data_IF_945757174635
#
_entry.id   IF_945757174635
#
_cell.length_a   1.000
_cell.length_b   1.000
_cell.length_c   1.000
_cell.angle_alpha   90.00
_cell.angle_beta   90.00
_cell.angle_gamma   90.00
#
_symmetry.space_group_name_H-M   'P 1'
#
loop_
_entity.id
_entity.type
_entity.pdbx_description
1 polymer ?
#
# COMPACT_ATOMS: atom_id res chain seq x y z
N UNK A 1 -1.51 -15.11 -24.91
CA UNK A 1 -2.51 -14.48 -23.95
C UNK A 1 -2.99 -15.21 -23.10
N UNK A 2 -3.51 -15.06 -21.98
CA UNK A 2 -4.75 -15.76 -21.07
C UNK A 2 -5.69 -15.53 -21.89
N UNK A 3 -6.82 -16.32 -22.23
CA UNK A 3 -8.57 -15.94 -22.18
C UNK A 3 -9.19 -15.12 -21.20
N UNK A 4 -9.32 -14.10 -21.28
CA UNK A 4 -10.01 -13.47 -20.52
C UNK A 4 -11.77 -14.30 -20.72
N UNK A 5 -11.96 -14.75 -19.68
CA UNK A 5 -13.31 -15.36 -18.89
C UNK A 5 -14.12 -14.14 -18.89
N UNK A 6 -15.01 -13.65 -19.34
CA UNK A 6 -16.29 -13.29 -18.58
C UNK A 6 -16.72 -13.72 -17.61
N UNK A 7 -16.69 -12.91 -16.35
CA UNK A 7 -17.65 -13.15 -15.00
C UNK A 7 -18.93 -13.79 -15.28
N UNK A 8 -19.93 -12.98 -15.85
CA UNK A 8 -20.85 -13.69 -16.47
C UNK A 8 -21.63 -14.88 -16.70
N UNK A 9 -20.53 -15.02 -18.10
CA UNK A 9 -20.34 -16.37 -18.52
C UNK A 9 -19.90 -17.92 -17.46
N UNK A 10 -18.99 -17.09 -16.66
CA UNK A 10 -18.58 -18.33 -15.49
C UNK A 10 -20.05 -18.62 -14.59
N UNK A 11 -20.67 -17.69 -14.52
CA UNK A 11 -21.52 -17.79 -13.71
C UNK A 11 -22.86 -18.37 -14.13
N UNK A 12 -23.33 -17.93 -15.34
CA UNK A 12 -24.14 -18.92 -16.31
C UNK A 12 -23.63 -20.56 -16.07
N UNK A 13 -22.36 -21.14 -16.40
CA UNK A 13 -22.04 -22.25 -16.70
C UNK A 13 -22.28 -22.58 -14.94
N UNK A 14 -21.61 -21.87 -13.84
CA UNK A 14 -21.79 -22.84 -12.44
C UNK A 14 -23.47 -23.18 -12.34
N UNK A 15 -23.86 -21.89 -12.92
CA UNK A 15 -25.64 -22.33 -12.80
C UNK A 15 -26.19 -23.39 -13.50
N UNK A 16 -26.07 -23.31 -14.17
CA UNK A 16 -25.96 -24.96 -15.13
C UNK A 16 -25.44 -26.39 -15.02
N UNK A 17 -24.75 -26.33 -14.26
CA UNK A 17 -24.15 -27.44 -13.18
C UNK A 17 -25.00 -28.50 -12.51
N UNK A 18 -25.17 -29.53 -12.47
CA UNK A 18 -25.19 -30.14 -11.43
C UNK A 18 -24.70 -30.29 -10.32
N UNK A 19 -25.11 -30.77 -9.11
CA UNK A 19 -24.41 -31.21 -7.95
C UNK A 19 -23.39 -31.74 -7.80
N UNK A 20 -23.33 -32.69 -8.95
CA UNK A 20 -21.99 -33.85 -9.08
C UNK A 20 -20.56 -32.66 -9.22
N UNK A 21 -21.15 -32.53 -11.00
CA UNK A 21 -19.88 -31.56 -11.26
C UNK A 21 -19.62 -30.27 -10.67
N UNK A 22 -20.59 -29.67 -10.14
CA UNK A 22 -20.25 -28.43 -9.04
C UNK A 22 -19.63 -29.00 -7.98
N UNK A 23 -19.16 -30.36 -7.20
CA UNK A 23 -18.31 -31.06 -6.15
C UNK A 23 -17.18 -31.37 -7.13
N UNK A 24 -17.19 -31.55 -8.75
CA UNK A 24 -15.93 -31.98 -9.30
C UNK A 24 -15.04 -30.63 -9.27
N UNK A 25 -15.91 -28.87 -10.24
CA UNK A 25 -15.77 -27.85 -10.19
C UNK A 25 -14.95 -27.46 -8.44
N UNK A 26 -15.43 -27.33 -7.71
CA UNK A 26 -14.87 -27.28 -6.56
C UNK A 26 -13.64 -27.81 -5.47
N UNK A 27 -13.31 -29.23 -6.44
CA UNK A 27 -12.59 -29.97 -5.72
C UNK A 27 -11.12 -29.51 -6.68
N UNK A 28 -11.51 -29.28 -7.72
CA UNK A 28 -10.46 -28.89 -8.82
C UNK A 28 -9.81 -27.29 -8.58
N UNK A 29 -10.99 -26.69 -8.21
CA UNK A 29 -10.30 -24.97 -7.41
C UNK A 29 -9.90 -25.68 -6.26
N UNK A 30 -10.08 -26.38 -5.39
CA UNK A 30 -9.55 -26.63 -4.28
C UNK A 30 -8.24 -27.12 -4.03
N UNK A 31 -7.98 -27.83 -5.46
CA UNK A 31 -6.66 -28.72 -6.10
C UNK A 31 -5.64 -27.32 -6.40
N UNK A 32 -5.95 -26.30 -7.40
CA UNK A 32 -5.27 -25.14 -7.88
C UNK A 32 -5.20 -24.23 -6.96
N UNK A 33 -5.94 -24.02 -5.69
CA UNK A 33 -5.84 -22.76 -4.55
C UNK A 33 -5.09 -23.87 -3.38
N UNK A 34 -4.73 -25.49 -3.65
CA UNK A 34 -3.74 -26.01 -2.39
C UNK A 34 -2.04 -25.39 -3.04
N UNK A 35 -1.97 -25.58 -4.77
CA UNK A 35 -0.58 -25.55 -5.34
C UNK A 35 -0.40 -23.93 -5.01
N UNK A 36 -1.24 -22.76 -5.08
CA UNK A 36 -0.70 -21.50 -4.20
C UNK A 36 -0.22 -21.48 -3.10
N UNK A 37 1.17 -20.82 -2.78
CA UNK A 37 2.07 -20.96 -1.62
C UNK A 37 1.22 -20.40 -0.20
N UNK A 38 1.23 -21.25 0.71
CA UNK A 38 0.78 -20.54 1.75
C UNK A 38 1.50 -19.33 2.65
N UNK A 39 0.23 -17.81 3.22
CA UNK A 39 1.40 -16.98 3.53
C UNK A 39 2.41 -17.60 4.51
N UNK A 40 2.61 -18.96 5.50
CA UNK A 40 3.48 -19.45 6.15
C UNK A 40 4.44 -19.75 5.15
N UNK A 41 4.32 -20.77 4.27
CA UNK A 41 5.08 -20.80 3.23
C UNK A 41 6.25 -19.88 2.36
N UNK A 42 5.90 -18.88 2.25
CA UNK A 42 6.29 -17.35 1.54
C UNK A 42 6.86 -16.73 2.73
N UNK A 43 6.25 -16.74 3.90
CA UNK A 43 7.34 -16.39 5.08
C UNK A 43 8.12 -17.57 5.45
N UNK A 44 8.30 -18.63 4.87
CA UNK A 44 9.91 -19.77 5.61
C UNK A 44 10.44 -19.19 4.23
N UNK A 45 10.00 -19.18 3.51
CA UNK A 45 10.60 -18.99 2.02
C UNK A 45 11.76 -17.75 2.23
N UNK A 46 11.03 -16.76 2.18
CA UNK A 46 11.73 -15.23 2.25
C UNK A 46 13.25 -15.76 3.62
N UNK A 47 12.25 -16.13 4.86
CA UNK A 47 13.32 -16.39 5.97
C UNK A 47 14.36 -17.52 5.66
N UNK A 48 14.37 -18.17 4.74
CA UNK A 48 15.86 -18.90 3.93
C UNK A 48 16.56 -17.97 3.36
N UNK A 49 15.88 -17.42 2.16
CA UNK A 49 16.64 -16.78 1.59
C UNK A 49 17.21 -15.64 1.83
N UNK A 50 16.89 -14.62 3.07
CA UNK A 50 17.54 -13.83 3.30
C UNK A 50 18.31 -14.00 4.65
N UNK A 51 18.22 -15.27 5.34
CA UNK A 51 18.85 -15.64 6.40
C UNK A 51 18.53 -15.50 7.38
N UNK A 52 18.33 -16.08 8.69
CA UNK A 52 17.93 -16.15 9.81
C UNK A 52 17.82 -15.01 10.38
N UNK A 53 18.13 -13.73 10.27
CA UNK A 53 18.66 -12.38 10.46
C UNK A 53 17.67 -12.05 11.60
N UNK A 54 18.01 -11.17 12.93
CA UNK A 54 17.22 -10.96 13.92
C UNK A 54 16.33 -9.20 13.01
N UNK A 55 14.39 -9.38 13.06
CA UNK A 55 14.27 -8.51 13.03
C UNK A 55 13.99 -7.25 13.95
N UNK A 56 14.85 -7.27 15.11
CA UNK A 56 15.10 -5.73 16.15
C UNK A 56 16.68 -5.31 15.68
N UNK A 57 17.34 -6.35 15.37
CA UNK A 57 18.91 -5.67 15.53
C UNK A 57 19.94 -5.96 14.24
N UNK A 58 18.65 -6.70 13.31
CA UNK A 58 20.08 -7.18 12.28
C UNK A 58 21.38 -8.69 12.68
N UNK A 59 21.30 -8.76 13.77
CA UNK A 59 21.68 -9.85 14.10
C UNK A 59 21.61 -11.36 13.74
N UNK A 60 22.37 -11.96 14.02
CA UNK A 60 22.48 -13.39 13.68
C UNK A 60 21.85 -14.35 14.77
N UNK A 61 20.95 -14.90 14.04
CA UNK A 61 19.85 -15.95 15.11
C UNK A 61 19.97 -16.92 15.47
N UNK A 62 19.58 -18.16 15.80
CA UNK A 62 19.76 -19.39 16.03
C UNK A 62 18.32 -19.99 16.25
N UNK A 63 18.10 -21.52 15.56
CA UNK A 63 16.89 -22.00 15.84
C UNK A 63 16.99 -22.20 17.88
N UNK A 64 15.51 -21.81 18.30
CA UNK A 64 15.36 -21.72 19.88
C UNK A 64 14.35 -22.75 19.91
N UNK A 65 14.20 -23.44 19.56
CA UNK A 65 13.15 -24.69 19.73
C UNK A 65 11.18 -24.14 19.51
N UNK A 66 9.96 -24.70 19.64
CA UNK A 66 8.81 -24.00 18.96
C UNK A 66 8.46 -23.54 20.56
N UNK A 67 7.32 -22.70 19.96
CA UNK A 67 6.22 -22.23 20.68
C UNK A 67 5.24 -23.32 20.60
N UNK A 68 3.85 -22.59 21.90
CA UNK A 68 2.72 -23.65 22.20
C UNK A 68 2.05 -24.13 20.63
N UNK A 69 2.23 -23.12 19.88
CA UNK A 69 1.44 -23.33 18.65
C UNK A 69 2.22 -23.90 17.24
N UNK A 70 3.54 -24.90 17.50
CA UNK A 70 4.30 -25.52 17.00
C UNK A 70 5.27 -25.06 16.24
N UNK A 71 5.25 -23.25 15.82
CA UNK A 71 5.84 -22.33 14.76
C UNK A 71 7.24 -22.50 15.57
N UNK A 72 8.27 -22.67 14.67
CA UNK A 72 10.09 -22.18 14.67
C UNK A 72 9.91 -20.83 15.47
N UNK A 73 10.47 -21.03 16.76
CA UNK A 73 11.34 -20.09 17.44
C UNK A 73 12.50 -19.88 17.10
N UNK A 74 13.18 -18.32 17.12
CA UNK A 74 14.49 -18.24 17.02
C UNK A 74 15.26 -17.16 18.03
N UNK A 75 15.99 -17.17 18.35
CA UNK A 75 16.88 -16.33 19.14
C UNK A 75 18.07 -15.56 18.45
N UNK A 76 18.05 -14.46 18.76
CA UNK A 76 18.95 -13.45 18.09
C UNK A 76 20.60 -13.68 19.39
N UNK A 77 21.39 -13.91 18.69
CA UNK A 77 22.97 -13.96 19.66
C UNK A 77 23.21 -12.82 19.85
N UNK A 78 22.89 -11.63 19.33
CA UNK A 78 23.17 -10.52 19.54
C UNK A 78 22.49 -9.69 20.70
N UNK A 79 21.34 -9.50 20.71
CA UNK A 79 20.09 -9.10 21.15
C UNK A 79 19.56 -9.75 22.53
N UNK A 80 19.66 -11.38 22.07
CA UNK A 80 19.29 -11.67 23.32
C UNK A 80 17.28 -12.09 23.26
N UNK A 81 16.53 -11.74 22.36
CA UNK A 81 15.37 -11.48 21.51
C UNK A 81 15.19 -12.85 21.23
N UNK A 82 14.00 -13.40 21.64
CA UNK A 82 13.23 -14.33 20.45
C UNK A 82 12.30 -14.00 19.57
N UNK A 83 11.90 -14.64 18.23
CA UNK A 83 11.19 -14.08 17.62
C UNK A 83 10.85 -15.19 16.57
N UNK A 84 9.72 -15.31 15.70
CA UNK A 84 8.76 -16.29 14.92
C UNK A 84 9.27 -15.65 13.39
N UNK A 85 9.32 -16.68 12.17
CA UNK A 85 8.89 -16.17 11.33
C UNK A 85 7.91 -14.98 10.88
N UNK A 86 6.68 -15.30 11.73
CA UNK A 86 5.65 -13.80 11.61
C UNK A 86 6.18 -12.77 12.54
N UNK A 87 7.32 -12.42 13.28
CA UNK A 87 7.70 -11.55 14.06
C UNK A 87 7.81 -10.18 12.80
N UNK A 88 7.55 -9.32 13.02
CA UNK A 88 8.03 -7.84 12.58
C UNK A 88 6.81 -7.88 11.22
N UNK A 89 6.12 -9.27 10.77
CA UNK A 89 5.00 -8.79 9.81
C UNK A 89 3.64 -8.73 9.83
N UNK A 90 3.01 -8.46 9.00
CA UNK A 90 1.47 -8.21 9.53
C UNK A 90 0.89 -9.24 9.72
N UNK A 91 1.41 -10.69 10.03
CA UNK A 91 0.98 -11.75 10.80
C UNK A 91 1.16 -11.80 12.07
N UNK A 92 1.97 -10.90 12.43
CA UNK A 92 2.19 -11.50 14.20
C UNK A 92 1.14 -10.87 14.52
N UNK A 93 0.91 -11.88 16.18
CA UNK A 93 0.11 -12.10 16.86
C UNK A 93 -1.28 -12.51 16.27
N UNK A 94 -1.56 -12.32 15.18
CA UNK A 94 -2.64 -13.29 14.36
C UNK A 94 -2.91 -14.83 15.14
N UNK A 95 -3.87 -15.23 15.11
CA UNK A 95 -4.82 -16.20 16.14
C UNK A 95 -5.43 -16.76 14.71
N UNK A 96 -5.80 -16.39 13.35
CA UNK A 96 -7.01 -16.87 12.30
C UNK A 96 -5.42 -17.76 11.48
N UNK A 97 -5.77 -18.49 10.47
CA UNK A 97 -4.81 -19.26 9.64
C UNK A 97 -4.59 -18.85 8.58
N UNK A 98 -3.64 -19.34 8.00
CA UNK A 98 -3.23 -18.36 6.49
C UNK A 98 -4.82 -18.73 5.50
N UNK A 99 -5.38 -19.23 5.69
CA UNK A 99 -6.12 -19.80 4.20
C UNK A 99 -7.16 -18.42 4.78
N UNK A 100 -7.60 -18.16 6.31
CA UNK A 100 -8.41 -16.68 6.04
C UNK A 100 -7.13 -15.48 5.97
N UNK A 101 -6.11 -15.48 6.64
CA UNK A 101 -5.86 -14.22 5.95
C UNK A 101 -5.48 -14.53 4.44
N UNK A 102 -5.48 -15.28 3.46
CA UNK A 102 -5.40 -15.34 1.87
C UNK A 102 -6.49 -15.09 1.28
N UNK A 103 -8.03 -15.24 1.84
CA UNK A 103 -9.39 -14.72 1.52
C UNK A 103 -9.17 -13.04 2.18
N UNK A 104 -8.24 -12.44 3.15
CA UNK A 104 -8.53 -11.36 3.42
C UNK A 104 -7.72 -10.90 2.56
N UNK A 105 -7.01 -10.64 2.08
CA UNK A 105 -6.07 -10.80 1.14
C UNK A 105 -6.59 -10.01 -0.21
N UNK A 106 -7.47 -11.49 -0.92
CA UNK A 106 -8.11 -11.39 -1.71
C UNK A 106 -9.08 -10.21 -1.71
N UNK A 107 -9.74 -10.45 -0.89
CA UNK A 107 -11.04 -9.41 -0.68
C UNK A 107 -10.26 -7.79 -0.22
N UNK A 108 -9.46 -7.54 0.11
CA UNK A 108 -8.61 -6.19 -0.03
C UNK A 108 -8.33 -6.08 -1.42
N UNK A 109 -7.65 -6.87 -2.29
CA UNK A 109 -7.48 -6.48 -3.74
C UNK A 109 -8.63 -6.39 -3.97
N UNK A 110 -9.80 -6.84 -4.22
CA UNK A 110 -11.28 -6.55 -4.81
C UNK A 110 -11.88 -5.35 -4.18
N UNK A 111 -11.30 -4.78 -3.75
CA UNK A 111 -11.49 -3.29 -2.42
C UNK A 111 -12.32 -3.29 -1.90
N UNK A 112 -12.59 -4.63 -1.34
CA UNK A 112 -13.63 -5.01 0.05
C UNK A 112 -13.61 -3.80 1.20
N UNK A 113 -15.25 -3.73 1.50
CA UNK A 113 -15.30 -2.55 2.44
C UNK A 113 -15.13 -3.80 3.64
N UNK A 114 -15.08 -2.72 5.07
CA UNK A 114 -14.42 -3.71 6.00
C UNK A 114 -16.27 -4.33 6.68
N UNK A 115 -17.07 -4.80 6.06
CA UNK A 115 -17.87 -5.14 6.54
C UNK A 115 -17.91 -6.50 5.68
N UNK A 116 -17.63 -6.28 4.70
CA UNK A 116 -17.73 -7.47 3.49
C UNK A 116 -16.69 -8.22 4.15
N UNK A 117 -15.34 -7.63 4.30
CA UNK A 117 -14.05 -8.01 5.08
C UNK A 117 -14.65 -9.29 6.63
N UNK A 118 -15.32 -8.35 7.21
CA UNK A 118 -15.65 -9.26 8.53
C UNK A 118 -16.46 -9.99 8.37
N UNK A 119 -17.69 -10.25 7.23
CA UNK A 119 -18.63 -11.41 7.48
C UNK A 119 -17.86 -12.42 6.32
N UNK A 120 -16.96 -12.27 5.52
CA UNK A 120 -16.10 -13.59 4.71
C UNK A 120 -14.93 -14.26 5.42
N UNK A 121 -14.70 -13.65 6.31
CA UNK A 121 -13.15 -13.63 7.21
C UNK A 121 -13.91 -14.17 8.48
N UNK A 122 -14.93 -14.27 9.24
CA UNK A 122 -15.35 -14.32 10.26
C UNK A 122 -14.23 -13.65 11.10
N UNK A 123 -14.40 -12.05 11.41
CA UNK A 123 -13.74 -12.01 12.15
C UNK A 123 -14.34 -10.31 12.51
N UNK A 124 -13.45 -9.96 13.55
CA UNK A 124 -14.61 -8.56 14.03
C UNK A 124 -14.42 -7.24 12.92
N UNK A 125 -14.60 -6.44 12.78
CA UNK A 125 -14.50 -5.10 12.66
C UNK A 125 -13.13 -4.51 12.88
N UNK A 126 -13.18 -4.42 13.89
CA UNK A 126 -11.95 -3.95 14.71
C UNK A 126 -10.51 -4.97 13.92
N UNK A 127 -10.62 -6.31 13.81
CA UNK A 127 -10.03 -7.00 13.34
C UNK A 127 -9.50 -6.84 12.05
N UNK A 128 -10.76 -6.92 11.47
CA UNK A 128 -10.55 -6.24 9.99
C UNK A 128 -9.44 -4.91 9.28
N UNK A 129 -10.13 -3.59 10.75
CA UNK A 129 -9.66 -2.56 10.63
C UNK A 129 -8.15 -2.60 10.43
N UNK A 130 -7.77 -3.66 11.95
CA UNK A 130 -6.61 -3.58 11.92
C UNK A 130 -5.56 -4.44 11.31
N UNK A 131 -6.07 -5.92 10.44
CA UNK A 131 -4.96 -6.12 9.59
C UNK A 131 -5.13 -5.43 7.98
N UNK A 132 -6.23 -4.60 7.50
CA UNK A 132 -5.96 -3.96 6.66
C UNK A 132 -4.40 -2.47 7.25
N UNK A 133 -4.88 -2.29 8.32
CA UNK A 133 -4.08 -1.29 8.33
C UNK A 133 -2.48 -1.89 8.51
N UNK A 134 -2.17 -3.32 9.11
CA UNK A 134 -0.67 -4.02 9.04
C UNK A 134 -0.43 -3.84 7.89
N UNK A 135 -1.23 -4.54 6.47
CA UNK A 135 -1.09 -4.66 5.34
C UNK A 135 -0.56 -2.82 4.39
N UNK A 136 -1.19 -2.70 4.98
CA UNK A 136 -0.77 -1.15 4.35
C UNK A 136 0.40 -0.06 4.84
N UNK A 137 0.41 -0.97 6.22
CA UNK A 137 2.16 -0.29 6.83
C UNK A 137 2.89 -1.10 5.93
N UNK A 138 3.06 -2.11 5.56
CA UNK A 138 3.88 -2.72 4.98
C UNK A 138 3.91 -2.66 3.37
N UNK A 139 3.17 -2.26 2.88
CA UNK A 139 3.53 -1.51 1.56
C UNK A 139 3.97 -0.31 1.55
N UNK A 140 3.76 0.79 2.83
CA UNK A 140 3.81 2.11 3.01
C UNK A 140 5.55 2.03 3.26
N UNK A 141 5.84 0.92 3.99
CA UNK A 141 7.51 0.21 3.97
C UNK A 141 8.17 0.12 2.74
N UNK A 142 7.68 -0.35 2.06
CA UNK A 142 8.47 -1.22 0.75
C UNK A 142 8.37 0.14 -0.08
N UNK A 143 7.24 1.25 -0.13
CA UNK A 143 7.37 2.46 -0.75
C UNK A 143 8.63 3.42 -0.50
N UNK A 144 8.68 2.97 0.63
CA UNK A 144 10.21 4.14 1.07
C UNK A 144 10.96 3.93 0.68
N UNK A 145 11.50 2.58 0.75
CA UNK A 145 12.48 2.05 -0.07
C UNK A 145 12.47 1.02 -1.11
N UNK A 146 11.54 1.62 -1.92
CA UNK A 146 11.18 1.15 -3.80
C UNK A 146 12.67 2.58 -4.29
N UNK A 147 13.32 2.03 -5.29
CA UNK A 147 14.30 3.30 -6.19
C UNK A 147 13.64 3.07 -7.36
N UNK A 148 13.38 4.54 -7.58
CA UNK A 148 12.57 4.78 -8.46
C UNK A 148 14.21 5.31 -10.01
N UNK A 149 14.24 5.13 -11.21
CA UNK A 149 15.40 5.25 -12.50
C UNK A 149 14.79 5.60 -13.50
N UNK A 150 15.90 6.21 -14.12
CA UNK A 150 15.60 6.77 -15.54
C UNK A 150 14.93 7.46 -15.78
N UNK A 151 13.81 7.77 -16.84
CA UNK A 151 12.89 8.93 -16.42
C UNK A 151 11.38 8.89 -15.50
N UNK A 152 11.76 10.21 -14.94
CA UNK A 152 10.46 9.86 -13.59
C UNK A 152 9.69 11.16 -13.69
N UNK A 153 8.15 10.23 -14.19
CA UNK A 153 7.71 11.93 -14.15
C UNK A 153 6.76 12.13 -12.18
N UNK A 154 6.71 13.41 -12.43
CA UNK A 154 6.22 13.81 -10.84
C UNK A 154 5.35 15.17 -10.90
N UNK A 155 3.90 14.34 -10.49
CA UNK A 155 3.11 15.78 -10.09
C UNK A 155 2.35 15.67 -9.21
N UNK A 156 1.57 16.65 -8.59
CA UNK A 156 0.94 16.65 -7.32
C UNK A 156 -0.53 16.42 -7.27
N UNK A 157 -1.01 15.54 -6.31
CA UNK A 157 -2.45 15.61 -6.14
C UNK A 157 -3.24 16.66 -5.38
N UNK A 158 -4.01 16.48 -4.80
CA UNK A 158 -4.82 17.63 -3.94
C UNK A 158 -5.80 16.94 -3.29
N UNK A 159 -5.98 16.97 -1.73
CA UNK A 159 -7.17 16.27 -1.14
C UNK A 159 -7.41 17.15 0.01
N UNK A 160 -8.90 17.15 0.17
CA UNK A 160 -8.99 17.91 1.67
C UNK A 160 -8.72 17.34 2.61
N UNK A 161 -8.46 17.55 3.82
CA UNK A 161 -8.55 17.05 5.05
C UNK A 161 -9.48 16.43 5.77
N UNK A 162 -9.61 15.01 5.95
CA UNK A 162 -10.47 14.30 6.70
C UNK A 162 -10.77 14.13 8.25
N UNK A 163 -11.54 14.40 8.91
CA UNK A 163 -11.42 13.68 10.26
C UNK A 163 -12.30 12.22 10.12
N UNK A 164 -12.77 11.90 9.19
CA UNK A 164 -13.78 10.78 9.05
C UNK A 164 -13.50 9.85 10.23
N UNK A 165 -14.37 9.23 11.39
CA UNK A 165 -14.29 8.14 11.81
C UNK A 165 -13.51 8.63 13.42
N UNK A 166 -13.04 9.81 13.45
CA UNK A 166 -12.58 10.39 14.56
C UNK A 166 -13.68 11.41 15.84
N UNK A 167 -14.30 10.67 16.42
CA UNK A 167 -15.09 10.59 17.49
C UNK A 167 -14.39 11.44 19.11
N UNK A 168 -12.82 11.53 19.12
CA UNK A 168 -12.26 11.93 20.56
C UNK A 168 -11.66 13.12 20.75
N UNK A 169 -11.85 14.03 19.11
CA UNK A 169 -11.24 15.42 19.23
C UNK A 169 -12.36 16.34 19.40
N UNK A 170 -12.22 16.44 20.02
CA UNK A 170 -13.66 17.78 20.61
C UNK A 170 -13.14 18.88 21.59
N UNK A 171 -12.89 19.97 21.07
CA UNK A 171 -14.00 19.98 19.93
C UNK A 171 -12.97 20.31 18.62
N UNK A 172 -13.61 19.73 17.13
CA UNK A 172 -13.40 19.36 16.26
C UNK A 172 -12.09 20.43 16.17
N UNK A 173 -11.16 20.05 15.00
CA UNK A 173 -10.34 21.26 14.33
C UNK A 173 -10.81 22.00 13.29
N UNK A 174 -11.73 21.48 13.06
CA UNK A 174 -12.55 22.52 11.94
C UNK A 174 -14.56 21.92 12.20
N UNK A 175 -15.10 22.70 11.58
CA UNK A 175 -16.54 22.68 11.76
C UNK A 175 -16.37 21.59 10.43
N UNK A 176 -17.64 20.55 10.51
CA UNK A 176 -17.72 19.57 9.90
C UNK A 176 -18.20 20.11 8.29
N UNK A 177 -18.09 19.49 7.47
CA UNK A 177 -17.93 19.98 6.09
C UNK A 177 -19.00 18.70 5.28
N UNK A 178 -20.20 19.45 4.68
CA UNK A 178 -20.66 18.40 4.13
C UNK A 178 -19.84 17.71 2.43
N UNK A 179 -20.59 16.69 2.46
CA UNK A 179 -20.07 15.72 1.23
C UNK A 179 -19.57 16.56 -0.11
N UNK A 180 -18.29 16.20 -0.74
CA UNK A 180 -18.81 17.18 -1.85
C UNK A 180 -18.49 18.57 -1.89
N UNK A 181 -18.50 19.07 -0.88
CA UNK A 181 -18.39 20.76 -0.78
C UNK A 181 -17.02 21.02 -0.94
N UNK A 182 -16.80 22.33 -1.97
CA UNK A 182 -15.73 22.86 -2.23
C UNK A 182 -14.82 23.74 -0.96
N UNK A 183 -13.13 23.77 -1.00
CA UNK A 183 -12.52 24.12 -0.37
C UNK A 183 -13.04 26.03 0.03
N UNK A 184 -13.08 26.02 1.11
CA UNK A 184 -13.20 27.49 1.66
C UNK A 184 -12.15 28.27 0.83
N UNK A 185 -11.28 27.87 0.84
CA UNK A 185 -10.10 28.88 0.18
C UNK A 185 -9.40 29.00 -1.15
N UNK A 186 -9.83 30.09 -2.09
CA UNK A 186 -9.16 29.29 -3.33
C UNK A 186 -8.44 29.05 -3.61
N UNK A 187 -7.67 28.51 -4.59
CA UNK A 187 -6.88 27.47 -5.30
C UNK A 187 -6.56 26.65 -4.13
N UNK A 188 -5.15 26.40 -4.24
CA UNK A 188 -4.06 25.49 -3.30
C UNK A 188 -3.67 26.34 -2.29
N UNK A 189 -4.66 25.94 -1.15
CA UNK A 189 -4.80 26.15 0.20
C UNK A 189 -4.21 25.45 1.32
N UNK A 190 -3.98 26.21 2.64
CA UNK A 190 -3.45 25.03 3.60
C UNK A 190 -4.94 24.04 4.07
N UNK A 191 -5.85 24.33 3.25
CA UNK A 191 -6.86 23.27 3.77
C UNK A 191 -6.69 21.85 2.60
N UNK A 192 -5.93 22.16 2.36
CA UNK A 192 -5.62 20.64 0.82
C UNK A 192 -4.38 20.14 1.69
N UNK A 193 -4.48 18.65 1.45
CA UNK A 193 -3.09 17.74 2.02
C UNK A 193 -2.66 17.67 0.28
N UNK A 194 -1.22 17.95 0.29
CA UNK A 194 -0.30 17.66 -0.54
C UNK A 194 0.05 16.19 -1.03
N UNK A 195 -0.32 15.45 -2.03
CA UNK A 195 0.59 14.11 -2.36
C UNK A 195 1.03 14.37 -3.53
N UNK A 196 2.33 14.75 -3.43
CA UNK A 196 3.44 14.25 -4.72
C UNK A 196 3.59 12.89 -5.41
N UNK A 197 3.38 12.56 -6.64
CA UNK A 197 3.29 10.90 -6.99
C UNK A 197 4.47 11.49 -7.80
N UNK A 198 5.25 10.23 -7.73
CA UNK A 198 6.48 9.95 -8.99
C UNK A 198 6.05 8.43 -9.80
N UNK A 199 6.63 8.38 -10.48
CA UNK A 199 6.23 7.33 -11.54
C UNK A 199 7.29 6.91 -12.53
N UNK A 200 8.39 5.67 -12.01
CA UNK A 200 9.67 5.54 -13.08
C UNK A 200 8.89 5.19 -14.42
N UNK A 201 10.16 5.24 -15.74
CA UNK A 201 10.05 4.48 -16.74
C UNK A 201 9.26 2.89 -16.31
N UNK A 202 9.78 2.04 -15.74
CA UNK A 202 9.44 0.57 -15.48
C UNK A 202 8.06 0.45 -14.62
N UNK A 203 7.34 1.34 -14.59
CA UNK A 203 6.24 1.26 -14.31
C UNK A 203 5.98 1.62 -12.24
N UNK A 204 6.94 1.83 -11.71
CA UNK A 204 6.82 1.57 -10.26
C UNK A 204 6.05 3.07 -9.68
N UNK A 205 5.65 3.09 -8.49
CA UNK A 205 4.70 4.60 -8.05
C UNK A 205 5.08 4.31 -7.00
N UNK A 206 5.29 5.94 -6.75
CA UNK A 206 5.77 6.19 -5.12
C UNK A 206 4.80 7.30 -4.88
N UNK A 207 4.20 7.53 -3.95
CA UNK A 207 3.15 8.81 -3.42
C UNK A 207 3.13 8.57 -1.92
N UNK A 208 3.28 9.99 -1.55
CA UNK A 208 3.27 10.09 0.25
C UNK A 208 2.19 12.04 0.40
N UNK A 209 1.74 11.40 1.33
CA UNK A 209 1.31 13.08 2.29
C UNK A 209 2.95 13.52 2.25
N UNK A 210 2.61 14.91 2.10
CA UNK A 210 3.65 15.49 2.55
C UNK A 210 3.87 16.99 3.00
N UNK A 211 2.88 17.68 2.98
CA UNK A 211 2.42 18.70 3.83
C UNK A 211 1.02 19.47 3.44
N UNK A 212 0.50 20.77 3.73
CA UNK A 212 -0.61 21.34 3.35
C UNK A 212 -0.45 22.09 2.77
N UNK A 213 -1.18 22.63 1.50
CA UNK A 213 -1.14 23.72 0.54
C UNK A 213 0.28 23.22 -0.51
N UNK A 214 0.61 23.97 -0.90
CA UNK A 214 2.00 24.27 -2.25
C UNK A 214 2.66 23.56 -1.45
N UNK A 215 3.71 22.46 -2.24
CA UNK A 215 4.98 21.35 -2.14
C UNK A 215 5.96 22.66 -1.94
N UNK A 216 7.18 22.30 -1.69
CA UNK A 216 8.33 22.70 -1.44
C UNK A 216 9.24 21.98 -1.71
N UNK A 217 10.65 22.21 -1.69
CA UNK A 217 11.51 21.68 -2.45
C UNK A 217 12.11 20.84 -1.04
N UNK A 218 12.37 21.74 0.50
CA UNK A 218 12.97 20.43 1.76
C UNK A 218 11.94 19.73 1.91
N UNK A 219 10.41 19.93 1.64
CA UNK A 219 9.79 18.46 1.99
C UNK A 219 10.00 17.43 0.89
N UNK A 220 9.55 17.89 -0.19
CA UNK A 220 9.93 16.86 -1.59
C UNK A 220 11.26 16.37 -1.00
N UNK A 221 12.52 16.72 -0.77
CA UNK A 221 13.95 15.87 -0.53
C UNK A 221 13.67 14.79 0.29
N UNK A 222 13.10 15.50 1.61
CA UNK A 222 12.64 14.81 2.95
C UNK A 222 12.26 13.74 2.74
N UNK A 223 10.78 13.72 1.79
CA UNK A 223 10.24 12.42 1.76
C UNK A 223 10.45 11.55 0.85
N UNK A 224 11.56 12.57 -0.22
CA UNK A 224 12.12 11.04 -1.60
C UNK A 224 12.85 11.09 -2.00
N UNK A 225 14.14 11.56 -1.45
CA UNK A 225 15.23 11.63 -1.58
C UNK A 225 16.45 10.20 -2.27
N UNK A 226 15.94 9.09 -0.43
CA UNK A 226 15.79 8.22 -0.89
C UNK A 226 15.58 7.39 -1.55
N UNK A 227 14.24 8.06 -2.74
CA UNK A 227 13.33 7.10 -3.56
C UNK A 227 14.00 6.97 -5.37
N UNK A 228 15.12 8.31 -5.19
CA UNK A 228 15.62 8.66 -6.77
C UNK A 228 17.21 8.19 -6.76
N UNK A 229 17.18 7.30 -7.86
CA UNK A 229 18.26 7.05 -8.40
C UNK A 229 19.13 8.53 -8.61
N UNK A 230 20.68 8.72 -8.53
CA UNK A 230 21.34 9.63 -9.18
C UNK A 230 21.42 9.47 -10.83
N UNK A 231 21.48 10.24 -11.25
CA UNK A 231 21.64 10.59 -12.69
C UNK A 231 20.47 10.04 -13.27
N UNK A 232 18.77 10.07 -12.74
CA UNK A 232 18.02 10.41 -12.80
C UNK A 232 17.13 11.16 -13.66
N UNK A 233 16.23 11.27 -14.81
CA UNK A 233 15.72 12.49 -15.60
C UNK A 233 14.32 12.51 -14.97
N UNK A 234 13.88 13.87 -13.65
CA UNK A 234 12.83 14.45 -13.65
C UNK A 234 12.09 15.03 -14.91
N UNK A 235 10.82 14.67 -14.75
CA UNK A 235 9.62 15.14 -15.90
C UNK A 235 8.73 15.70 -15.03
N UNK A 236 8.41 17.08 -14.66
CA UNK A 236 7.55 17.85 -13.95
C UNK A 236 6.65 18.81 -14.95
N UNK A 237 5.72 19.46 -14.12
CA UNK A 237 4.71 20.56 -14.22
C UNK A 237 6.18 22.00 -14.00
N UNK A 238 5.44 23.25 -14.32
CA UNK A 238 6.45 24.04 -14.55
C UNK A 238 6.98 24.55 -12.48
N UNK A 239 6.05 23.44 -11.47
CA UNK A 239 6.20 24.32 -10.17
C UNK A 239 7.86 23.74 -9.68
N UNK A 240 7.84 25.23 -9.21
CA UNK A 240 9.87 25.53 -8.86
C UNK A 240 10.06 25.02 -7.61
N UNK A 241 9.39 23.95 -7.06
CA UNK A 241 10.16 23.09 -6.16
C UNK A 241 11.10 21.85 -6.36
N UNK A 242 10.38 21.76 -7.99
CA UNK A 242 11.11 20.36 -8.74
C UNK A 242 12.22 20.81 -8.85
N UNK A 243 12.69 22.18 -8.89
CA UNK A 243 14.33 22.58 -9.48
C UNK A 243 15.10 22.78 -8.41
N UNK A 244 14.89 22.93 -7.28
CA UNK A 244 15.40 22.42 -5.87
C UNK A 244 15.96 21.08 -5.88
N UNK A 245 14.43 20.39 -6.00
CA UNK A 245 14.93 18.68 -5.32
C UNK A 245 15.60 18.66 -6.42
N UNK A 246 15.68 18.25 -7.44
CA UNK A 246 16.36 17.72 -8.53
C UNK A 246 17.81 17.35 -8.03
N UNK A 247 18.16 18.83 -7.96
CA UNK A 247 19.39 19.26 -7.61
C UNK A 247 20.08 18.37 -6.32
N UNK A 248 18.97 18.59 -5.86
CA UNK A 248 19.46 17.69 -4.19
C UNK A 248 19.47 16.07 -4.19
N UNK A 249 19.11 15.42 -5.44
CA UNK A 249 18.97 14.41 -5.42
C UNK A 249 19.93 13.99 -6.81
N UNK A 250 20.64 14.96 -6.75
CA UNK A 250 21.21 14.49 -8.10
C UNK A 250 20.69 13.84 -9.64
N UNK A 251 19.63 14.33 -9.95
CA UNK A 251 18.55 14.19 -11.02
C UNK A 251 18.15 15.55 -11.88
N UNK A 252 18.48 15.09 -13.37
CA UNK A 252 18.14 16.35 -14.12
C UNK A 252 16.47 16.74 -14.60
N UNK A 253 16.54 17.89 -14.96
CA UNK A 253 15.34 18.07 -14.46
C UNK A 253 14.61 18.43 -16.19
N UNK A 254 13.26 18.01 -16.60
CA UNK A 254 12.90 18.89 -17.97
C UNK A 254 11.58 19.42 -17.30
N UNK A 255 11.19 20.46 -17.36
CA UNK A 255 9.59 20.95 -17.03
C UNK A 255 8.89 21.13 -18.26
N UNK A 256 7.71 20.77 -18.33
CA UNK A 256 6.74 20.86 -19.24
C UNK A 256 6.42 22.52 -18.75
N UNK A 257 6.06 23.10 -19.91
CA UNK A 257 5.49 24.46 -19.67
C UNK A 257 4.06 24.62 -19.41
N UNK A 258 3.51 25.43 -18.29
CA UNK A 258 1.92 25.39 -17.97
C UNK A 258 1.01 25.64 -19.56
N UNK A 259 0.81 24.61 -19.47
CA UNK A 259 -1.08 24.62 -20.62
C UNK A 259 -0.83 23.62 -21.75
N UNK A 260 0.67 23.00 -21.69
CA UNK A 260 1.09 21.40 -22.23
C UNK A 260 1.10 20.54 -21.52
N UNK A 261 0.53 19.07 -22.42
CA UNK A 261 0.64 18.36 -21.88
C UNK A 261 1.53 17.30 -22.10
N UNK A 262 2.49 17.56 -23.39
CA UNK A 262 3.85 17.33 -23.42
C UNK A 262 5.35 17.97 -24.37
N UNK A 263 6.27 17.71 -23.83
CA UNK A 263 7.18 18.44 -24.67
C UNK A 263 8.15 17.29 -25.50
N UNK A 264 8.39 17.21 -26.43
CA UNK A 264 8.51 16.01 -27.68
C UNK A 264 7.93 14.35 -27.14
N UNK A 265 9.05 13.80 -26.82
CA UNK A 265 8.75 12.73 -26.10
C UNK A 265 7.81 12.57 -24.76
N UNK A 266 8.51 13.42 -23.66
CA UNK A 266 8.19 13.35 -22.48
C UNK A 266 7.03 14.13 -22.00
N UNK A 267 6.50 13.25 -21.03
CA UNK A 267 4.72 13.87 -20.33
C UNK A 267 4.95 13.29 -19.44
N UNK A 268 3.63 13.94 -18.66
CA UNK A 268 3.30 13.29 -17.17
C UNK A 268 1.64 12.64 -17.50
N UNK A 269 1.51 11.86 -18.13
CA UNK A 269 0.21 11.46 -18.27
C UNK A 269 -0.11 9.81 -17.54
N UNK A 270 1.10 9.55 -17.26
CA UNK A 270 1.04 7.82 -16.35
C UNK A 270 0.52 8.47 -15.09
N UNK A 271 1.19 9.83 -14.56
CA UNK A 271 1.15 10.04 -13.33
C UNK A 271 -0.25 10.73 -12.97
N UNK A 272 -1.26 11.35 -14.23
CA UNK A 272 -2.63 11.63 -14.15
C UNK A 272 -3.16 10.50 -13.97
N UNK A 273 -3.20 9.67 -14.68
CA UNK A 273 -3.64 8.00 -14.25
C UNK A 273 -3.57 7.85 -12.70
N UNK A 274 -2.55 7.69 -12.41
CA UNK A 274 -2.38 7.66 -10.52
C UNK A 274 -3.22 8.31 -9.84
N UNK A 275 -3.16 9.69 -10.58
CA UNK A 275 -4.29 10.68 -9.52
C UNK A 275 -5.57 10.21 -9.92
N UNK A 276 -5.87 10.10 -10.63
CA UNK A 276 -7.23 9.11 -10.92
C UNK A 276 -7.49 8.16 -10.03
N UNK A 277 -6.82 7.20 -10.30
CA UNK A 277 -6.80 6.12 -9.29
C UNK A 277 -6.58 6.02 -7.68
N UNK A 278 -5.98 6.79 -7.36
CA UNK A 278 -6.04 7.41 -5.40
C UNK A 278 -7.56 8.41 -5.62
N UNK A 279 -7.77 9.22 -6.21
CA UNK A 279 -9.03 9.49 -6.46
C UNK A 279 -10.44 8.89 -6.37
N UNK A 280 -10.38 8.30 -6.96
CA UNK A 280 -11.57 7.33 -7.12
C UNK A 280 -11.37 6.10 -6.17
N UNK A 281 -10.36 5.53 -5.46
CA UNK A 281 -10.39 4.86 -4.26
C UNK A 281 -10.52 5.59 -3.33
N UNK A 282 -10.30 6.66 -3.07
CA UNK A 282 -10.46 7.81 -1.88
C UNK A 282 -11.53 8.14 -1.66
N UNK A 283 -12.55 8.59 -2.85
CA UNK A 283 -13.62 9.21 -2.62
C UNK A 283 -14.98 8.57 -3.40
N UNK A 284 -14.87 7.10 -4.20
CA UNK A 284 -15.82 6.84 -4.91
C UNK A 284 -15.56 5.67 -3.98
N UNK A 285 -14.54 4.44 -4.22
CA UNK A 285 -14.66 3.31 -3.72
C UNK A 285 -14.65 3.22 -1.63
N UNK A 286 -14.06 3.82 -1.27
CA UNK A 286 -13.94 3.82 0.23
C UNK A 286 -15.08 5.01 0.26
N UNK A 287 -15.66 5.84 0.01
CA UNK A 287 -16.72 7.26 0.28
C UNK A 287 -15.49 7.88 0.97
N UNK A 288 -14.29 8.47 0.79
CA UNK A 288 -13.75 9.64 1.72
C UNK A 288 -12.98 7.82 2.68
N UNK A 289 -11.38 8.51 2.70
CA UNK A 289 -11.07 8.34 4.41
C UNK A 289 -10.62 9.48 5.09
N UNK A 290 -9.98 9.16 6.71
CA UNK A 290 -9.57 9.76 7.27
C UNK A 290 -8.10 9.96 6.44
N UNK A 291 -7.52 11.36 6.85
CA UNK A 291 -6.38 11.80 6.27
C UNK A 291 -5.26 10.71 7.21
N UNK A 292 -5.51 10.60 8.33
CA UNK A 292 -4.59 9.94 9.99
C UNK A 292 -3.89 8.52 8.79
N UNK A 293 -5.35 7.85 8.17
CA UNK A 293 -4.89 6.44 7.28
C UNK A 293 -4.59 6.56 5.55
N UNK A 294 -4.62 7.68 4.95
CA UNK A 294 -4.67 8.16 3.78
C UNK A 294 -3.24 7.44 2.80
N UNK A 295 -2.16 7.49 4.01
CA UNK A 295 -0.82 7.19 3.12
C UNK A 295 -0.98 5.47 2.45
N UNK A 296 -1.64 5.00 3.88
CA UNK A 296 -2.04 3.59 3.51
C UNK A 296 -2.88 3.23 2.42
N UNK A 297 -3.89 3.68 2.08
CA UNK A 297 -4.86 3.65 0.91
C UNK A 297 -3.99 4.40 -0.34
N UNK A 298 -3.00 4.99 -0.23
CA UNK A 298 -1.88 5.63 -1.43
C UNK A 298 -0.71 4.75 -1.95
N UNK A 299 -0.22 3.92 -0.51
CA UNK A 299 0.40 3.50 -0.75
C UNK A 299 -0.02 1.87 -1.54
N UNK A 300 -1.06 1.00 -1.29
CA UNK A 300 -2.00 0.41 -1.44
C UNK A 300 -2.31 0.42 -3.51
N UNK A 301 -2.63 1.57 -3.57
CA UNK A 301 -2.99 2.17 -4.93
C UNK A 301 -1.77 2.01 -5.77
N UNK A 302 -0.74 2.57 -5.51
CA UNK A 302 0.49 2.47 -6.12
C UNK A 302 1.15 1.22 -6.14
N UNK A 303 0.78 -0.03 -5.15
CA UNK A 303 0.97 -1.42 -5.29
C UNK A 303 0.11 -1.80 -6.13
N UNK A 304 -0.95 -1.06 -6.52
CA UNK A 304 -1.95 -1.90 -7.43
C UNK A 304 -1.51 -1.49 -9.28
N UNK A 305 -1.56 -0.48 -9.08
CA UNK A 305 -0.51 -0.27 -10.38
C UNK A 305 0.73 -0.31 -10.78
N UNK A 306 1.23 -0.52 -10.20
CA UNK A 306 2.84 -1.17 -10.12
C UNK A 306 2.48 -3.05 -10.92
N UNK A 307 1.63 -3.37 -10.09
CA UNK A 307 1.14 -4.99 -10.32
C UNK A 307 -0.02 -5.14 -11.06
N UNK A 308 0.41 -6.24 -11.74
CA UNK A 308 -1.16 -6.83 -12.85
C UNK A 308 -0.90 -8.41 -12.97
N UNK A 309 -1.77 -9.02 -13.22
CA UNK A 309 -2.00 -10.83 -13.12
C UNK A 309 -3.41 -11.00 -12.38
N UNK A 310 -4.09 -11.83 -12.70
CA UNK A 310 -5.42 -12.85 -12.00
C UNK A 310 -4.90 -12.23 -10.49
N UNK A 311 -6.23 -12.08 -10.14
CA UNK A 311 -6.68 -12.23 -8.30
C UNK A 311 -5.75 -13.12 -7.50
N UNK A 312 -5.42 -14.35 -8.05
CA UNK A 312 -4.36 -15.55 -7.09
C UNK A 312 -3.22 -14.91 -7.19
N UNK A 313 -2.63 -14.58 -8.64
CA UNK A 313 -1.43 -13.87 -8.82
C UNK A 313 -0.92 -12.68 -8.08
N UNK A 314 -1.92 -12.09 -8.26
CA UNK A 314 -1.90 -10.37 -7.30
C UNK A 314 -1.84 -10.64 -5.64
N UNK A 315 -2.63 -11.80 -5.47
CA UNK A 315 -2.28 -12.12 -3.76
C UNK A 315 -1.00 -12.94 -3.56
N UNK A 316 -0.42 -14.04 -3.93
CA UNK A 316 0.64 -14.24 -4.06
C UNK A 316 2.02 -12.97 -4.20
N UNK A 317 1.94 -12.29 -5.39
CA UNK A 317 2.45 -11.02 -5.15
C UNK A 317 2.27 -10.12 -4.22
N UNK A 318 1.24 -10.01 -3.45
CA UNK A 318 0.78 -9.02 -2.40
C UNK A 318 1.53 -9.93 -1.22
N UNK A 319 1.35 -11.17 -0.92
CA UNK A 319 1.88 -12.11 0.25
C UNK A 319 3.54 -11.95 -0.37
N UNK A 320 3.79 -12.19 -0.81
CA UNK A 320 5.60 -12.31 -1.05
C UNK A 320 6.29 -10.80 -0.71
N UNK A 321 5.37 -9.88 -0.88
CA UNK A 321 5.73 -8.03 -0.90
C UNK A 321 5.44 -7.78 0.62
N UNK A 322 4.45 -8.26 1.28
CA UNK A 322 3.85 -7.73 2.86
C UNK A 322 5.10 -8.78 3.58
N UNK A 323 5.47 -10.09 3.77
CA UNK A 323 6.26 -10.73 3.98
C UNK A 323 7.35 -10.31 4.65
N UNK A 324 8.42 -9.15 3.26
CA UNK A 324 9.23 -8.67 3.37
C UNK A 324 9.19 -7.27 4.69
N UNK A 325 8.61 -6.90 5.34
CA UNK A 325 8.05 -5.55 6.27
C UNK A 325 9.01 -6.16 7.25
N UNK A 326 9.95 -5.35 7.48
CA UNK A 326 10.63 -5.19 9.01
C UNK A 326 10.40 -4.52 10.25
N UNK A 327 9.15 -4.06 10.24
CA UNK A 327 8.29 -3.80 11.35
C UNK A 327 6.81 -3.28 10.90
N UNK A 328 5.89 -3.95 12.39
CA UNK A 328 4.84 -3.96 12.09
C UNK A 328 4.15 -2.86 13.51
N UNK A 329 3.40 -1.45 12.86
CA UNK A 329 2.75 -0.65 14.50
C UNK A 329 2.03 -1.67 14.89
N UNK A 330 2.10 -1.40 15.97
CA UNK A 330 1.12 -1.87 17.14
C UNK A 330 -0.41 -1.47 17.09
N UNK A 331 -0.80 -1.69 17.94
CA UNK A 331 -2.73 -0.86 18.02
C UNK A 331 -2.20 0.75 18.13
N UNK A 332 -1.54 0.71 19.78
CA UNK A 332 -1.43 1.80 20.22
C UNK A 332 -0.13 2.87 19.27
N UNK A 333 0.69 2.55 18.61
CA UNK A 333 1.46 3.15 17.00
C UNK A 333 0.16 3.74 16.26
N UNK A 334 -0.08 2.74 15.76
CA UNK A 334 -1.52 2.99 15.10
C UNK A 334 -2.68 4.05 15.24
N UNK A 335 -2.70 3.97 16.55
CA UNK A 335 -3.74 5.36 17.25
C UNK A 335 -3.05 6.47 17.40
N UNK A 336 -2.01 6.42 17.76
CA UNK A 336 -1.06 7.75 17.85
C UNK A 336 -0.94 8.31 16.43
N UNK A 337 -1.22 7.76 15.19
CA UNK A 337 -0.89 8.25 14.37
C UNK A 337 -1.06 9.89 14.44
N UNK A 338 -0.49 10.88 13.88
CA UNK A 338 -0.90 12.32 13.57
C UNK A 338 -2.26 12.49 12.79
N UNK A 339 -3.38 13.02 13.19
CA UNK A 339 -4.27 13.30 12.38
C UNK A 339 -4.31 13.46 10.77
N UNK A 340 -3.07 14.42 10.33
CA UNK A 340 -2.37 14.58 9.13
C UNK A 340 -0.93 14.33 9.14
N UNK A 341 -0.62 13.22 8.43
CA UNK A 341 0.95 12.49 8.64
C UNK A 341 1.65 13.42 7.68
N UNK A 342 1.85 14.60 7.85
CA UNK A 342 2.82 15.84 7.64
C UNK A 342 4.20 15.32 7.36
N UNK A 343 4.86 15.85 7.01
CA UNK A 343 6.45 15.59 6.89
C UNK A 343 6.28 16.96 7.75
N UNK A 344 6.98 16.57 9.00
CA UNK A 344 8.04 17.82 9.74
C UNK A 344 9.24 18.26 9.09
#
# INVERSE_FOLDING_TARGET
MPKTVDLPSVLMFINSCSDAELRIINDEIATVMLKSPTISEALLEHKKTSGYECPYCSGKAVKNGKNVAGHQMYRCKDCGKNFTANTCTPLQRTRKNSSTWRTFLEMLLMDATINELTGRCGISQTTAFRWRNKVFDALIELSNNMELQGTIEADETFFKDSYKGNHAVWPAARDSRSRGSSASLRGISREQICIPCLMDSDGKYVAKITNRGKINAPTLSKAFAGNITPGSVIVSDSATAYRRFSKSVGADLHQIPRGKHSVGSLNIQKINSLHSSIESRVNHVHRGVSSKYMNGYIAFTCWKQTHSGSLPELTDQLIADIVKATRVKTCIESSARPFIPVIK
#
